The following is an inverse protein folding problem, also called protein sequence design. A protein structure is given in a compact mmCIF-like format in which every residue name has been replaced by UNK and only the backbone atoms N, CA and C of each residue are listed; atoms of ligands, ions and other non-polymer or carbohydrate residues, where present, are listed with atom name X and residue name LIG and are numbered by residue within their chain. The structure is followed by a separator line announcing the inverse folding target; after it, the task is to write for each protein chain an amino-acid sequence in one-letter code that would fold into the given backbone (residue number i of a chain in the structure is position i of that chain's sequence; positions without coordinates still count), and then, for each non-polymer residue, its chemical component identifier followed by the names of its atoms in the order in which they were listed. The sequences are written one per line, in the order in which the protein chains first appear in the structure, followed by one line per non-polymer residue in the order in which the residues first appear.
data_IF_562715607605
#
_entry.id   IF_562715607605
#
_cell.length_a   1.000
_cell.length_b   1.000
_cell.length_c   1.000
_cell.angle_alpha   90.00
_cell.angle_beta   90.00
_cell.angle_gamma   90.00
#
_symmetry.space_group_name_H-M   'P 1'
#
loop_
_entity.id
_entity.type
_entity.pdbx_description
1 polymer ?
#
# COMPACT_ATOMS: atom_id res chain seq x y z
N UNK A 1 6.71 -4.98 9.35
CA UNK A 1 6.07 -4.69 8.22
C UNK A 1 6.04 -3.71 7.60
N UNK A 2 6.11 -2.39 7.87
CA UNK A 2 6.26 -1.02 7.39
C UNK A 2 7.41 -0.86 6.09
N UNK A 3 8.49 -1.95 6.63
CA UNK A 3 9.04 -1.32 5.60
C UNK A 3 9.74 -1.97 4.24
N UNK A 4 8.44 -3.33 4.50
CA UNK A 4 8.34 -4.08 3.47
C UNK A 4 7.21 -3.55 2.86
N UNK A 5 6.10 -3.25 3.45
CA UNK A 5 5.23 -2.34 2.81
C UNK A 5 5.73 -1.16 1.24
N UNK A 6 6.62 -0.58 2.31
CA UNK A 6 7.19 0.78 1.62
C UNK A 6 8.06 -0.16 0.56
N UNK A 7 8.66 -1.28 0.51
CA UNK A 7 9.68 -1.40 -0.58
C UNK A 7 8.34 -2.08 -1.74
N UNK A 8 7.42 -2.48 -1.22
CA UNK A 8 6.58 -2.99 -2.68
C UNK A 8 6.11 -1.34 -2.76
N UNK A 9 6.00 -0.25 -2.28
CA UNK A 9 5.14 0.87 -2.89
C UNK A 9 6.26 1.39 -3.97
N UNK A 10 7.36 1.46 -3.34
CA UNK A 10 8.73 1.85 -4.27
C UNK A 10 8.38 1.27 -5.40
N UNK A 11 8.21 0.29 -6.07
CA UNK A 11 8.47 -0.60 -7.47
C UNK A 11 7.52 -0.32 -7.84
N UNK A 12 6.23 0.01 -7.78
CA UNK A 12 5.15 0.54 -8.45
C UNK A 12 5.37 2.30 -8.53
N UNK A 13 5.72 2.86 -7.59
CA UNK A 13 5.78 4.60 -7.45
C UNK A 13 6.97 4.75 -7.43
N UNK A 14 7.37 5.70 -7.85
CA UNK A 14 8.79 6.65 -8.30
C UNK A 14 8.89 7.61 -6.85
N UNK A 15 8.94 7.21 -5.80
CA UNK A 15 9.09 7.99 -4.86
C UNK A 15 10.18 7.57 -3.38
N UNK A 16 11.06 8.39 -2.97
CA UNK A 16 12.41 7.76 -1.79
C UNK A 16 11.15 7.26 -0.55
N UNK A 17 11.93 6.21 -0.46
CA UNK A 17 11.44 5.31 0.73
C UNK A 17 11.38 6.55 2.14
N UNK A 18 12.30 7.30 2.46
CA UNK A 18 12.53 8.30 3.48
C UNK A 18 10.97 9.11 3.77
N UNK A 19 10.22 9.17 2.21
CA UNK A 19 9.12 10.07 2.19
C UNK A 19 7.80 9.45 2.71
N UNK A 20 7.80 7.90 2.74
CA UNK A 20 6.71 7.33 3.14
C UNK A 20 6.69 6.96 4.43
N UNK A 21 5.57 7.38 5.75
CA UNK A 21 5.34 7.33 6.47
C UNK A 21 3.63 6.57 6.60
N UNK A 22 3.80 6.46 8.10
CA UNK A 22 2.55 5.28 8.17
C UNK A 22 1.17 6.42 7.71
N UNK A 23 0.95 7.50 8.23
CA UNK A 23 0.42 9.03 7.71
C UNK A 23 0.44 9.15 6.32
N UNK A 24 1.19 8.75 5.50
CA UNK A 24 1.39 9.37 4.63
C UNK A 24 -0.10 8.85 3.19
N UNK A 25 -0.91 9.96 2.61
CA UNK A 25 -1.97 9.84 1.68
C UNK A 25 -1.07 9.14 0.40
N UNK A 26 -1.65 7.67 -0.11
CA UNK A 26 -1.23 7.15 -1.17
C UNK A 26 -1.60 7.97 -2.45
N UNK A 27 -2.65 8.66 -2.27
CA UNK A 27 -2.85 9.17 -3.48
C UNK A 27 -2.26 11.14 -3.71
N UNK A 28 -2.28 11.50 -2.75
CA UNK A 28 -2.03 12.81 -2.29
C UNK A 28 -0.32 13.26 -1.68
N UNK A 29 0.11 12.27 -0.67
CA UNK A 29 1.79 12.38 -0.74
C UNK A 29 2.71 11.65 -1.69
N UNK A 30 1.99 10.52 -1.75
CA UNK A 30 2.76 9.16 -2.03
C UNK A 30 2.20 9.57 -4.10
N UNK A 31 1.37 9.70 -4.30
CA UNK A 31 0.86 9.97 -5.99
C UNK A 31 0.55 8.76 -6.93
N UNK A 32 0.14 7.62 -5.67
CA UNK A 32 -0.42 6.47 -6.31
C UNK A 32 -1.68 6.58 -6.89
N UNK A 33 -1.42 6.29 -8.39
CA UNK A 33 -2.81 6.25 -8.78
C UNK A 33 -3.77 5.04 -8.78
N UNK A 34 -4.90 4.85 -8.97
CA UNK A 34 -6.23 3.74 -8.94
C UNK A 34 -5.44 2.27 -9.77
N UNK A 35 -4.22 2.46 -10.62
CA UNK A 35 -3.59 1.31 -11.23
C UNK A 35 -2.15 0.92 -10.41
N UNK A 36 -1.72 1.78 -9.69
CA UNK A 36 -0.62 1.59 -9.19
C UNK A 36 -1.26 1.23 -7.44
N UNK A 37 -2.06 1.23 -7.08
CA UNK A 37 -2.85 1.01 -5.64
C UNK A 37 -3.39 -0.60 -6.09
N UNK A 38 -3.94 -0.80 -7.35
CA UNK A 38 -4.11 -2.56 -7.56
C UNK A 38 -3.09 -3.25 -7.73
N UNK A 39 -2.02 -2.43 -8.25
CA UNK A 39 -0.19 -3.59 -8.64
C UNK A 39 -0.01 -3.73 -7.08
N UNK A 40 0.15 -2.90 -5.91
CA UNK A 40 0.13 -2.59 -4.72
C UNK A 40 -0.50 -3.77 -3.97
N UNK A 41 -1.94 -3.89 -4.11
CA UNK A 41 -2.77 -5.13 -3.48
C UNK A 41 -2.15 -6.35 -4.02
N UNK A 42 -2.13 -6.27 -5.46
CA UNK A 42 -1.71 -7.64 -5.64
C UNK A 42 -0.27 -8.42 -4.92
N UNK A 43 0.57 -7.50 -4.89
CA UNK A 43 1.70 -7.83 -4.42
C UNK A 43 1.90 -8.18 -3.16
N UNK A 44 0.90 -7.06 -2.19
CA UNK A 44 0.49 -7.71 -0.70
C UNK A 44 0.01 -8.56 -0.47
N UNK A 45 -1.03 -9.05 -1.72
CA UNK A 45 -1.25 -10.45 -1.47
C UNK A 45 -0.56 -12.01 -1.51
N UNK A 46 0.29 -11.94 -2.83
CA UNK A 46 1.18 -12.58 -2.88
C UNK A 46 2.36 -12.91 -1.73
N UNK A 47 2.90 -11.82 -1.05
CA UNK A 47 3.48 -11.58 0.10
C UNK A 47 3.85 -12.01 1.27
N UNK A 48 1.99 -11.71 1.77
CA UNK A 48 1.48 -11.82 2.48
C UNK A 48 0.59 -12.94 3.06
N UNK A 49 0.09 -13.88 1.80
CA UNK A 49 -0.87 -14.64 1.86
C UNK A 49 -2.07 -14.41 2.18
N UNK A 50 -2.51 -13.24 1.96
CA UNK A 50 -4.10 -12.31 2.59
C UNK A 50 -4.65 -12.20 1.08
N UNK A 51 -5.95 -11.87 1.12
CA UNK A 51 -6.69 -11.27 0.33
C UNK A 51 -7.11 -9.43 0.60
N UNK A 52 -7.23 -8.85 -0.64
CA UNK A 52 -7.71 -7.67 -0.74
C UNK A 52 -8.65 -7.68 -1.63
N UNK A 53 -10.18 -7.85 -1.26
CA UNK A 53 -10.89 -7.20 -2.40
C UNK A 53 -10.68 -6.32 -2.81
N UNK A 54 -11.83 -6.19 -4.24
CA UNK A 54 -11.32 -4.94 -4.88
C UNK A 54 -12.21 -3.59 -4.16
N UNK A 55 -13.35 -4.23 -3.58
CA UNK A 55 -14.19 -3.07 -3.29
C UNK A 55 -13.38 -2.32 -1.67
N UNK A 56 -12.16 -2.96 -1.15
CA UNK A 56 -11.52 -2.64 -0.23
C UNK A 56 -10.54 -1.98 -0.72
N UNK A 57 -10.33 -1.09 -1.86
CA UNK A 57 -9.07 -0.82 -2.81
C UNK A 57 -9.16 0.76 -2.21
N UNK A 58 -10.70 1.38 -2.92
CA UNK A 58 -10.72 2.80 -2.68
C UNK A 58 -10.66 3.02 -1.33
N UNK A 59 -11.06 2.16 0.09
CA UNK A 59 -10.84 2.63 1.67
C UNK A 59 -9.38 2.53 1.86
N UNK A 60 -8.59 1.90 1.55
CA UNK A 60 -7.18 2.34 1.13
C UNK A 60 -6.66 3.68 1.48
N UNK A 61 -6.90 4.64 1.75
CA UNK A 61 -6.06 5.56 1.92
C UNK A 61 -4.56 6.05 2.39
N UNK A 62 -4.31 5.96 3.47
CA UNK A 62 -2.87 6.04 3.97
C UNK A 62 -2.23 4.76 4.11
N UNK A 63 -0.75 5.01 4.14
CA UNK A 63 0.21 3.53 4.56
C UNK A 63 -0.27 3.13 5.69
N UNK A 64 -1.15 3.44 6.75
CA UNK A 64 -1.13 2.76 7.68
C UNK A 64 -2.45 2.00 8.08
N UNK A 65 -3.22 2.19 6.67
CA UNK A 65 -5.09 1.41 6.48
C UNK A 65 -4.13 0.02 6.07
N UNK A 66 -3.11 -0.05 5.02
CA UNK A 66 -2.44 -1.06 4.42
C UNK A 66 -2.08 -1.97 6.13
N UNK A 67 -1.15 -1.47 6.24
CA UNK A 67 -0.34 -2.40 8.05
C UNK A 67 -1.99 -2.57 8.83
N UNK A 68 -3.01 -1.77 9.01
CA UNK A 68 -3.92 -2.21 9.59
C UNK A 68 -4.76 -3.52 9.00
N UNK A 69 -4.65 -3.31 7.47
CA UNK A 69 -5.64 -4.83 6.74
C UNK A 69 -4.64 -6.09 7.12
N UNK A 70 -3.63 -5.63 7.07
CA UNK A 70 -3.21 -7.00 7.19
C UNK A 70 -2.54 -7.63 8.86
N UNK A 71 -3.16 -6.38 9.84
CA UNK A 71 -3.02 -7.06 11.07
C UNK A 71 -3.97 -7.70 11.25
N UNK A 72 -5.07 -7.05 10.35
CA UNK A 72 -6.33 -8.09 10.98
C UNK A 72 -6.67 -9.37 9.94
N UNK A 73 -5.69 -9.82 9.29
CA UNK A 73 -5.88 -10.96 8.50
C UNK A 73 -5.26 -12.45 9.42
#
# INVERSE_FOLDING_TARGET
MLEKITEIICEYVEIEPEKITPESSLRNDIGATSFDLMNIAVAIEEQYGVSVPDHLIPRIKTVSDIVSLLEKS
#
